data_IF_186011062839
#
_entry.id   IF_186011062839
#
_cell.length_a   1.000
_cell.length_b   1.000
_cell.length_c   1.000
_cell.angle_alpha   90.00
_cell.angle_beta   90.00
_cell.angle_gamma   90.00
#
_symmetry.space_group_name_H-M   'P 1'
#
loop_
_entity.id
_entity.type
_entity.pdbx_description
1 polymer ?
#
# COMPACT_ATOMS: atom_id res chain seq x y z
N UNK A 1 -11.14 -9.12 -3.60
CA UNK A 1 -10.75 -8.96 -2.51
C UNK A 1 -11.11 -7.81 -1.80
N UNK A 2 -12.18 -7.06 -1.79
CA UNK A 2 -11.99 -5.71 -1.33
C UNK A 2 -11.84 -5.51 0.08
N UNK A 3 -10.74 -4.42 0.52
CA UNK A 3 -9.85 -4.44 1.58
C UNK A 3 -10.32 -3.01 1.93
N UNK A 4 -10.84 -2.91 2.88
CA UNK A 4 -10.35 -1.24 4.29
C UNK A 4 -9.06 -1.36 4.91
N UNK A 5 -8.63 -0.62 4.97
CA UNK A 5 -6.99 -1.00 5.85
C UNK A 5 -6.75 0.61 6.38
N UNK A 6 -6.27 0.66 7.74
CA UNK A 6 -5.36 1.95 8.22
C UNK A 6 -3.82 1.51 8.23
N UNK A 7 -2.97 2.23 7.90
CA UNK A 7 -1.79 1.77 8.16
C UNK A 7 -0.64 3.65 7.87
N UNK A 8 0.74 3.37 7.81
CA UNK A 8 1.50 4.10 7.27
C UNK A 8 2.03 4.11 6.26
N UNK A 9 2.23 4.83 4.94
CA UNK A 9 2.74 4.87 3.89
C UNK A 9 4.13 5.44 4.11
N UNK A 10 4.85 4.11 3.48
CA UNK A 10 6.31 3.50 3.37
C UNK A 10 6.79 3.52 2.37
N UNK A 11 8.43 3.97 2.39
CA UNK A 11 9.24 3.61 0.93
C UNK A 11 10.15 2.66 1.21
N UNK A 12 9.96 1.34 0.64
CA UNK A 12 10.63 -0.19 0.95
C UNK A 12 11.49 0.16 -0.03
N UNK A 13 13.18 -0.24 0.20
CA UNK A 13 14.29 -0.32 -0.36
C UNK A 13 14.41 -1.54 -0.94
N UNK A 14 13.18 -2.65 -0.25
CA UNK A 14 13.51 -4.06 -1.06
C UNK A 14 12.80 -4.07 -2.60
N UNK A 15 13.50 -4.63 -3.27
CA UNK A 15 13.35 -4.81 -5.05
C UNK A 15 13.90 -3.90 -5.81
N UNK A 16 13.83 -3.22 -6.50
CA UNK A 16 14.09 -2.00 -6.68
C UNK A 16 13.36 -0.49 -6.38
N UNK A 17 13.01 -0.82 -5.01
CA UNK A 17 12.25 0.50 -4.22
C UNK A 17 10.81 -0.13 -4.55
N UNK A 18 9.33 0.27 -3.65
CA UNK A 18 8.23 -0.12 -3.80
C UNK A 18 7.64 1.07 -2.70
N UNK A 19 6.68 1.34 -2.69
CA UNK A 19 5.85 1.55 -2.27
C UNK A 19 5.09 1.01 -1.14
N UNK A 20 5.05 1.13 0.42
CA UNK A 20 3.72 -0.21 1.32
C UNK A 20 3.09 1.15 2.00
N UNK A 21 1.89 -0.08 2.55
CA UNK A 21 1.22 0.81 3.42
C UNK A 21 1.19 -0.21 4.72
N UNK A 22 1.94 -0.40 6.06
CA UNK A 22 2.60 -0.93 6.79
C UNK A 22 0.97 -0.44 7.91
N UNK A 23 0.37 -1.63 8.36
CA UNK A 23 -0.88 -1.89 9.14
C UNK A 23 0.19 -2.39 10.65
N UNK A 24 -0.81 -2.65 11.35
CA UNK A 24 -0.39 -3.01 12.91
C UNK A 24 -0.25 -4.39 12.58
N UNK A 25 -0.55 -5.37 11.90
CA UNK A 25 -0.41 -6.60 11.52
C UNK A 25 0.18 -7.27 9.99
N UNK A 26 -0.06 -6.01 9.08
CA UNK A 26 0.57 -7.13 7.59
C UNK A 26 1.32 -5.45 6.95
N UNK A 27 1.91 -5.83 5.84
CA UNK A 27 2.44 -5.08 4.87
C UNK A 27 2.05 -5.06 3.94
N UNK A 28 1.54 -4.12 3.37
CA UNK A 28 0.97 -4.18 1.42
C UNK A 28 1.82 -3.53 1.00
N UNK A 29 2.04 -4.33 -0.37
CA UNK A 29 2.89 -3.22 -1.74
C UNK A 29 1.85 -2.78 -2.47
N UNK A 30 2.09 -1.48 -2.38
CA UNK A 30 0.98 -0.39 -3.46
C UNK A 30 1.43 -0.64 -4.78
N UNK A 31 0.01 -1.12 -5.26
CA UNK A 31 -0.03 -1.55 -6.96
C UNK A 31 0.58 -0.18 -7.87
N UNK A 32 1.01 -0.08 -8.45
CA UNK A 32 1.04 1.10 -9.71
C UNK A 32 0.08 1.46 -10.06
N UNK A 33 -0.30 2.80 -10.19
CA UNK A 33 -1.95 2.94 -10.40
C UNK A 33 -2.00 3.89 -9.13
N UNK A 34 -1.92 4.33 -7.97
CA UNK A 34 -2.41 4.79 -6.73
C UNK A 34 -2.36 6.12 -6.94
N UNK A 35 -3.59 6.38 -5.91
CA UNK A 35 -4.59 7.64 -6.38
C UNK A 35 -3.09 8.69 -5.96
N UNK A 36 -3.50 10.09 -6.48
CA UNK A 36 -2.60 10.87 -6.34
C UNK A 36 -2.41 11.46 -5.08
N UNK A 37 -1.24 11.72 -4.11
CA UNK A 37 -1.36 12.18 -3.01
C UNK A 37 -1.27 11.03 -1.99
N UNK A 38 -1.38 9.75 -2.28
CA UNK A 38 -1.17 8.65 -1.50
C UNK A 38 0.49 8.75 -0.58
N UNK A 39 1.32 8.69 -1.60
CA UNK A 39 2.65 8.20 -1.62
C UNK A 39 3.70 9.46 -1.25
N UNK A 40 3.53 9.44 0.29
CA UNK A 40 3.95 10.48 1.10
C UNK A 40 4.18 9.80 2.41
N UNK A 41 5.89 9.92 1.96
CA UNK A 41 6.65 8.93 3.07
C UNK A 41 6.12 9.34 4.56
N UNK A 42 5.65 8.41 5.62
CA UNK A 42 5.25 8.82 7.17
C UNK A 42 3.61 9.00 6.98
N UNK A 43 2.95 9.44 5.59
CA UNK A 43 1.41 9.72 5.86
C UNK A 43 0.76 8.46 6.16
N UNK A 44 -0.34 8.24 7.31
CA UNK A 44 -0.94 8.18 8.22
C UNK A 44 -2.05 8.04 6.90
N UNK A 45 -3.08 7.26 6.99
CA UNK A 45 -4.22 6.64 5.65
C UNK A 45 -4.72 5.86 6.04
N UNK A 46 -6.67 5.96 6.07
CA UNK A 46 -7.30 5.07 6.09
C UNK A 46 -7.54 4.52 4.07
N UNK A 47 -7.10 3.03 3.63
CA UNK A 47 -7.52 2.91 2.88
C UNK A 47 -8.28 2.18 2.15
N UNK A 48 -9.42 2.07 0.64
CA UNK A 48 -10.39 1.05 0.71
C UNK A 48 -9.87 0.84 -0.75
N UNK A 49 -9.71 -0.56 -1.25
CA UNK A 49 -8.91 -1.02 -2.41
C UNK A 49 -9.12 -2.92 -2.23
N UNK A 50 -8.10 -3.27 -3.26
CA UNK A 50 -8.25 -4.56 -3.40
C UNK A 50 -6.99 -5.68 -3.62
N UNK A 51 -6.48 -6.46 -2.75
CA UNK A 51 -5.81 -7.05 -2.52
C UNK A 51 -5.55 -7.82 -3.80
N UNK A 52 -4.55 -7.97 -5.14
CA UNK A 52 -4.46 -8.65 -6.27
C UNK A 52 -3.44 -9.81 -6.05
N UNK A 53 -4.14 -11.19 -6.37
CA UNK A 53 -3.67 -12.52 -6.57
C UNK A 53 -2.73 -12.49 -7.65
N UNK A 54 -3.64 -12.15 -8.80
CA UNK A 54 -3.02 -11.65 -10.07
C UNK A 54 -1.28 -11.30 -10.32
N UNK A 55 -1.10 -10.60 -9.29
CA UNK A 55 -0.01 -9.75 -9.34
C UNK A 55 1.28 -10.20 -8.64
N UNK A 56 2.25 -10.69 -9.33
CA UNK A 56 3.88 -11.13 -8.35
C UNK A 56 4.53 -9.75 -8.35
N UNK A 57 5.52 -9.88 -7.26
CA UNK A 57 5.79 -8.32 -6.69
C UNK A 57 7.71 -9.60 -6.74
N UNK A 58 8.61 -8.26 -7.14
CA UNK A 58 9.94 -8.80 -6.11
C UNK A 58 10.30 -8.09 -4.92
N UNK A 59 9.64 -7.41 -4.94
CA UNK A 59 10.03 -6.38 -3.60
C UNK A 59 9.70 -7.79 -1.95
N UNK A 60 8.91 -8.68 -2.28
CA UNK A 60 8.31 -9.86 -1.26
C UNK A 60 8.25 -8.97 -0.05
N UNK A 61 7.76 -7.81 -0.06
CA UNK A 61 7.26 -7.22 1.60
C UNK A 61 5.97 -7.82 1.75
N UNK A 62 5.15 -8.46 0.91
CA UNK A 62 3.55 -8.72 1.78
C UNK A 62 2.55 -8.66 -0.17
N UNK A 63 1.55 -8.89 0.38
CA UNK A 63 0.86 -8.98 -0.51
C UNK A 63 0.47 -7.46 -1.53
N UNK A 64 0.47 -7.61 -2.98
CA UNK A 64 -0.41 -6.48 -3.72
C UNK A 64 -1.54 -5.50 -3.06
N UNK A 65 -1.56 -4.17 -2.98
CA UNK A 65 -2.93 -3.66 -2.97
C UNK A 65 -3.07 -2.89 -3.95
N UNK A 66 -4.28 -2.76 -4.81
CA UNK A 66 -4.40 -2.14 -5.43
C UNK A 66 -5.72 -1.03 -5.01
N UNK A 67 -5.04 0.23 -4.53
CA UNK A 67 -5.55 1.07 -3.68
C UNK A 67 -6.61 2.69 -4.53
N UNK A 68 -8.19 1.90 -4.62
CA UNK A 68 -9.04 2.91 -5.19
C UNK A 68 -9.19 4.23 -3.94
N UNK A 69 -8.75 3.95 -2.96
CA UNK A 69 -9.15 5.79 -2.34
C UNK A 69 -8.48 5.64 -1.23
N UNK A 70 -8.03 6.78 -0.57
CA UNK A 70 -7.51 6.85 0.40
C UNK A 70 -8.06 8.37 1.50
N UNK A 71 -8.44 8.69 2.43
CA UNK A 71 -8.54 9.41 3.60
C UNK A 71 -7.20 9.39 4.65
N UNK A 72 -6.52 10.71 4.65
CA UNK A 72 -5.81 11.49 5.61
C UNK A 72 -6.08 10.95 6.85
N UNK A 73 -5.58 10.47 7.85
CA UNK A 73 -5.85 10.37 9.04
C UNK A 73 -4.71 11.88 9.63
N UNK A 74 -5.37 12.12 10.51
CA UNK A 74 -4.35 13.75 10.83
C UNK A 74 -3.55 13.23 12.66
#
# INVERSE_FOLDING_TARGET
MSLQAEGTVKKSLMGMGTWTLVTDGQTYEIHKGAPDGLLVEGQKVRVNGEVRKDVMTMAMVGPVLDVKSFEPMG
#
